data_IF_884617402153
#
_entry.id   IF_884617402153
#
_cell.length_a   1.000
_cell.length_b   1.000
_cell.length_c   1.000
_cell.angle_alpha   90.00
_cell.angle_beta   90.00
_cell.angle_gamma   90.00
#
_symmetry.space_group_name_H-M   'P 1'
#
loop_
_entity.id
_entity.type
_entity.pdbx_description
1 polymer ?
#
# COMPACT_ATOMS: atom_id res chain seq x y z
N UNK A 1 -9.75 0.65 -9.86
CA UNK A 1 -8.53 -0.37 -9.10
C UNK A 1 -7.68 0.61 -8.15
N UNK A 2 -7.42 0.30 -7.35
CA UNK A 2 -6.01 0.40 -6.06
C UNK A 2 -4.75 1.02 -6.91
N UNK A 3 -4.34 0.10 -7.50
CA UNK A 3 -3.23 0.45 -8.25
C UNK A 3 -2.89 1.41 -9.24
N UNK A 4 -3.98 1.80 -9.86
CA UNK A 4 -4.59 2.95 -10.94
C UNK A 4 -4.33 4.35 -10.00
N UNK A 5 -5.41 4.05 -8.95
CA UNK A 5 -4.89 5.59 -7.86
C UNK A 5 -4.08 6.02 -7.68
N UNK A 6 -3.14 4.93 -7.03
CA UNK A 6 -1.63 4.99 -6.55
C UNK A 6 -0.81 5.54 -7.96
N UNK A 7 -0.97 5.02 -8.85
CA UNK A 7 0.06 5.59 -9.98
C UNK A 7 -0.49 7.08 -10.39
N UNK A 8 -2.14 7.69 -10.68
CA UNK A 8 -2.50 8.63 -10.91
C UNK A 8 -1.83 10.07 -9.94
N UNK A 9 -1.60 9.56 -8.29
CA UNK A 9 -1.00 10.02 -7.97
C UNK A 9 0.20 10.25 -7.64
N UNK A 10 1.16 8.69 -7.97
CA UNK A 10 2.52 8.85 -7.93
C UNK A 10 2.87 8.46 -9.36
N UNK A 11 3.00 9.16 -10.13
CA UNK A 11 3.08 8.87 -11.78
C UNK A 11 5.13 8.11 -11.52
N UNK A 12 5.74 8.59 -11.27
CA UNK A 12 6.76 8.07 -10.74
C UNK A 12 7.40 6.80 -10.61
N UNK A 13 6.34 6.39 -9.35
CA UNK A 13 6.16 4.76 -8.73
C UNK A 13 6.54 4.20 -10.05
N UNK A 14 7.40 2.84 -9.72
CA UNK A 14 7.29 1.75 -10.52
C UNK A 14 5.94 0.64 -10.47
N UNK A 15 6.30 -0.15 -10.84
CA UNK A 15 4.98 -1.13 -10.49
C UNK A 15 5.90 -2.16 -9.22
N UNK A 16 6.96 -2.41 -9.04
CA UNK A 16 7.39 -2.46 -7.79
C UNK A 16 6.77 -2.11 -6.42
N UNK A 17 7.11 -0.05 -6.80
CA UNK A 17 6.89 -0.02 -5.64
C UNK A 17 5.19 -0.02 -5.71
N UNK A 18 4.38 0.16 -6.17
CA UNK A 18 2.89 -0.10 -6.29
C UNK A 18 2.91 -1.08 -5.38
N UNK A 19 3.44 -2.17 -6.05
CA UNK A 19 2.60 -3.99 -4.96
C UNK A 19 3.61 -3.87 -3.92
N UNK A 20 4.58 -3.40 -3.30
CA UNK A 20 4.65 -2.68 -1.91
C UNK A 20 4.01 -2.17 -1.53
N UNK A 21 3.43 -0.63 -1.59
CA UNK A 21 2.26 -0.13 -1.12
C UNK A 21 0.81 -0.55 -0.94
N UNK A 22 0.61 -1.49 -1.69
CA UNK A 22 -0.21 -2.50 -1.73
C UNK A 22 -0.50 -3.97 -0.82
N UNK A 23 0.82 -4.30 -0.28
CA UNK A 23 1.26 -5.21 0.40
C UNK A 23 1.19 -4.50 1.62
N UNK A 24 2.05 -3.06 1.94
CA UNK A 24 2.23 -3.10 3.74
C UNK A 24 1.19 -1.82 4.12
N UNK A 25 0.52 -1.33 2.91
CA UNK A 25 -0.06 -0.05 3.88
C UNK A 25 -1.62 -0.78 4.02
N UNK A 26 -2.61 -1.57 3.99
CA UNK A 26 -3.58 -2.35 4.27
C UNK A 26 -3.32 -2.54 6.17
N UNK A 27 -4.58 -2.40 6.61
CA UNK A 27 -4.70 -2.51 7.94
C UNK A 27 -4.68 -4.09 7.65
N UNK A 28 -4.11 -4.91 8.65
CA UNK A 28 -4.30 -6.13 8.58
C UNK A 28 -5.32 -6.63 9.72
N UNK A 29 -5.85 -7.58 8.79
CA UNK A 29 -7.02 -7.99 10.00
C UNK A 29 -7.28 -9.90 9.81
N UNK A 30 -7.52 -10.24 10.90
CA UNK A 30 -7.16 -11.74 10.96
C UNK A 30 -6.14 -12.09 11.54
N UNK A 31 -5.35 -12.84 10.59
CA UNK A 31 -3.92 -13.65 11.30
C UNK A 31 -2.96 -12.19 10.88
N UNK A 32 -1.93 -12.00 11.19
CA UNK A 32 -0.76 -11.36 11.26
C UNK A 32 -0.08 -11.26 10.24
N UNK A 33 0.20 -10.61 9.13
CA UNK A 33 0.71 -10.76 7.98
C UNK A 33 -0.12 -11.45 6.91
N UNK A 34 -0.14 -11.84 6.19
CA UNK A 34 -0.40 -12.61 4.81
C UNK A 34 -1.50 -13.77 5.23
N UNK A 35 -2.72 -13.49 4.52
CA UNK A 35 -3.57 -14.84 4.40
C UNK A 35 -4.35 -15.29 3.17
N UNK A 36 -4.66 -16.47 3.43
CA UNK A 36 -5.11 -16.66 2.10
C UNK A 36 -6.32 -16.34 1.28
N UNK A 37 -7.24 -15.25 2.98
CA UNK A 37 -8.81 -15.16 2.89
C UNK A 37 -9.10 -13.33 2.54
N UNK A 38 -8.07 -12.44 3.51
CA UNK A 38 -8.12 -11.10 3.52
C UNK A 38 -6.59 -11.16 2.74
N UNK A 39 -5.76 -11.51 2.32
CA UNK A 39 -4.67 -11.22 1.54
C UNK A 39 -3.71 -10.71 2.49
N UNK A 40 -3.65 -9.09 2.25
CA UNK A 40 -2.12 -8.37 3.08
C UNK A 40 -2.97 -7.63 4.07
N UNK A 41 -4.57 -7.99 4.30
CA UNK A 41 -5.93 -7.16 4.76
C UNK A 41 -6.49 -5.84 4.19
N UNK A 42 -7.32 -5.45 5.16
CA UNK A 42 -7.92 -4.23 4.35
C UNK A 42 -7.57 -3.59 4.03
N UNK A 43 -7.53 -2.63 2.96
CA UNK A 43 -7.59 -1.59 1.99
C UNK A 43 -7.38 -0.32 2.60
N UNK A 44 -6.21 0.36 2.96
CA UNK A 44 -6.12 1.76 3.54
C UNK A 44 -5.71 3.10 2.62
N UNK A 45 -6.33 3.47 1.80
CA UNK A 45 -5.91 4.16 1.05
C UNK A 45 -5.44 5.50 1.37
N UNK A 46 -5.97 6.01 2.47
CA UNK A 46 -5.20 7.41 2.89
C UNK A 46 -4.14 6.76 3.44
N UNK A 47 -3.56 5.33 4.45
CA UNK A 47 -2.40 5.12 4.14
C UNK A 47 -1.60 5.09 2.81
N UNK A 48 -1.48 4.76 1.87
CA UNK A 48 -1.31 4.13 0.53
C UNK A 48 -1.03 5.38 -0.12
N UNK A 49 -1.55 6.70 -0.16
CA UNK A 49 -1.23 7.62 -0.59
C UNK A 49 -0.78 9.02 0.69
N UNK A 50 -0.33 8.70 1.48
CA UNK A 50 0.20 9.80 2.49
C UNK A 50 1.36 10.24 1.72
N UNK A 51 1.97 11.29 1.53
CA UNK A 51 3.49 11.77 1.68
C UNK A 51 4.51 11.26 2.32
N UNK A 52 5.70 10.19 1.47
CA UNK A 52 6.51 10.56 2.80
C UNK A 52 7.12 11.04 3.32
N UNK A 53 7.18 10.89 4.80
CA UNK A 53 8.11 11.59 5.68
C UNK A 53 9.57 11.11 5.61
N UNK A 54 10.01 11.08 4.72
CA UNK A 54 11.69 11.44 4.71
C UNK A 54 12.14 12.22 5.45
N UNK A 55 12.71 11.46 6.84
CA UNK A 55 13.00 11.26 8.07
C UNK A 55 14.47 11.42 7.92
N UNK A 56 15.16 12.22 7.34
CA UNK A 56 17.04 12.06 7.47
C UNK A 56 17.24 11.67 9.14
N UNK A 57 18.20 10.77 9.37
CA UNK A 57 18.54 10.34 10.39
C UNK A 57 19.99 11.03 10.10
#
# INVERSE_FOLDING_TARGET
DLAALIKSAKPWLSVDDIMKIIEYTPDDIGTAGRDDYAGYGRINTQRALVPYKIIKK
#
